data_IF_625193701379
#
_entry.id   IF_625193701379
#
_cell.length_a   1.000
_cell.length_b   1.000
_cell.length_c   1.000
_cell.angle_alpha   90.00
_cell.angle_beta   90.00
_cell.angle_gamma   90.00
#
_symmetry.space_group_name_H-M   'P 1'
#
loop_
_entity.id
_entity.type
_entity.pdbx_description
1 polymer ?
#
# COMPACT_ATOMS: atom_id res chain seq x y z
N UNK A 1 -24.44 -24.39 -3.17
CA UNK A 1 -22.73 -23.65 -2.92
C UNK A 1 -22.46 -22.54 -4.12
N UNK A 2 -22.13 -21.47 -3.06
CA UNK A 2 -22.03 -20.34 -4.67
C UNK A 2 -20.40 -20.34 -4.50
N UNK A 3 -20.30 -19.59 -5.46
CA UNK A 3 -18.98 -19.45 -5.45
C UNK A 3 -18.67 -17.94 -6.17
N UNK A 4 -18.27 -16.73 -5.81
CA UNK A 4 -17.43 -15.80 -6.14
C UNK A 4 -16.46 -15.56 -6.61
N UNK A 5 -16.39 -14.69 -7.72
CA UNK A 5 -14.96 -14.71 -8.01
C UNK A 5 -14.72 -13.04 -8.60
N UNK A 6 -14.09 -11.67 -7.76
CA UNK A 6 -13.91 -10.51 -8.16
C UNK A 6 -13.12 -10.26 -9.29
N UNK A 7 -13.19 -9.33 -9.90
CA UNK A 7 -12.07 -9.15 -10.96
C UNK A 7 -12.33 -7.21 -11.18
N UNK A 8 -10.52 -7.17 -10.81
CA UNK A 8 -10.10 -6.00 -10.77
C UNK A 8 -9.71 -5.27 -12.09
N UNK A 9 -9.57 -4.41 -12.82
CA UNK A 9 -9.19 -3.86 -14.00
C UNK A 9 -9.01 -2.41 -13.95
N UNK A 10 -7.99 -2.28 -14.85
CA UNK A 10 -7.47 -0.73 -14.93
C UNK A 10 -6.26 -0.48 -14.60
N UNK A 11 -5.56 -0.81 -13.28
CA UNK A 11 -4.55 -0.64 -12.17
C UNK A 11 -2.92 -0.77 -12.95
N UNK A 12 -2.33 -0.15 -13.15
CA UNK A 12 -1.39 -0.79 -14.05
C UNK A 12 -0.01 -1.74 -12.83
N UNK A 13 0.14 -2.87 -13.46
CA UNK A 13 0.77 -3.67 -12.54
C UNK A 13 2.31 -3.59 -12.91
N UNK A 14 2.96 -3.28 -11.48
CA UNK A 14 4.24 -3.30 -10.95
C UNK A 14 4.35 -3.69 -9.53
N UNK A 15 5.38 -4.82 -9.94
CA UNK A 15 6.10 -5.52 -10.85
C UNK A 15 5.33 -6.16 -11.30
N UNK A 16 6.17 -6.46 -12.78
CA UNK A 16 5.04 -8.12 -13.38
C UNK A 16 4.70 -9.18 -12.79
N UNK A 17 3.73 -9.58 -12.84
CA UNK A 17 3.30 -11.03 -11.94
C UNK A 17 4.31 -11.83 -12.50
N UNK A 18 4.53 -12.36 -11.28
CA UNK A 18 5.08 -14.10 -11.31
C UNK A 18 4.37 -15.09 -10.78
N UNK A 19 5.35 -16.56 -11.42
CA UNK A 19 4.37 -18.05 -11.25
C UNK A 19 4.90 -18.21 -9.70
N UNK A 20 3.43 -18.44 -8.97
CA UNK A 20 3.52 -18.77 -7.82
C UNK A 20 3.31 -20.24 -8.02
N UNK A 21 3.42 -20.94 -6.73
CA UNK A 21 2.93 -22.08 -6.28
C UNK A 21 1.45 -22.20 -5.02
N UNK A 22 0.71 -22.91 -5.51
CA UNK A 22 -0.47 -23.01 -4.98
C UNK A 22 -0.36 -24.51 -4.62
N UNK A 23 -0.44 -24.85 -3.39
CA UNK A 23 -1.35 -25.93 -2.61
C UNK A 23 -2.24 -26.79 -3.31
N UNK A 24 -2.62 -27.94 -3.88
CA UNK A 24 -3.90 -28.59 -4.07
C UNK A 24 -4.60 -29.66 -2.99
N UNK A 25 -5.71 -29.38 -2.99
CA UNK A 25 -6.79 -29.98 -2.08
C UNK A 25 -6.31 -31.72 -1.52
N UNK A 26 -6.03 -32.32 -3.05
CA UNK A 26 -5.70 -33.47 -3.39
C UNK A 26 -4.29 -33.93 -3.27
N UNK A 27 -3.13 -32.82 -2.89
CA UNK A 27 -1.67 -33.06 -3.07
C UNK A 27 -1.77 -32.26 -4.26
N UNK A 28 -0.22 -31.96 -4.29
CA UNK A 28 0.89 -31.41 -5.16
C UNK A 28 0.51 -29.99 -4.93
N UNK A 29 0.72 -29.66 -6.36
CA UNK A 29 1.05 -27.95 -6.32
C UNK A 29 0.90 -27.46 -8.00
N UNK A 30 -0.06 -26.37 -8.37
CA UNK A 30 0.00 -25.80 -9.39
C UNK A 30 0.60 -24.62 -9.52
N UNK A 31 0.99 -24.36 -10.56
CA UNK A 31 1.72 -23.04 -11.00
C UNK A 31 0.49 -22.02 -11.34
N UNK A 32 0.28 -21.24 -11.19
CA UNK A 32 0.05 -19.84 -11.25
C UNK A 32 0.24 -18.67 -11.77
N UNK A 33 0.00 -17.42 -12.30
CA UNK A 33 0.11 -16.45 -12.16
C UNK A 33 -0.06 -15.59 -10.88
N UNK A 34 0.61 -15.50 -10.01
CA UNK A 34 0.49 -14.36 -8.86
C UNK A 34 0.63 -13.17 -8.72
N UNK A 35 -0.36 -12.47 -8.41
CA UNK A 35 -0.31 -11.44 -8.23
C UNK A 35 0.43 -10.48 -7.31
N UNK A 36 1.50 -9.96 -7.66
CA UNK A 36 2.85 -9.31 -6.59
C UNK A 36 2.37 -8.67 -5.34
N UNK A 37 2.83 -9.08 -4.30
CA UNK A 37 2.64 -8.65 -2.92
C UNK A 37 2.46 -7.03 -3.14
N UNK A 38 3.37 -6.53 -3.49
CA UNK A 38 3.27 -5.22 -3.50
C UNK A 38 2.75 -4.01 -4.03
N UNK A 39 1.85 -4.85 -5.29
CA UNK A 39 0.94 -4.31 -6.06
C UNK A 39 -0.71 -4.87 -5.08
N UNK A 40 -0.43 -5.54 -4.30
CA UNK A 40 -1.79 -5.63 -3.15
C UNK A 40 -1.74 -4.08 -1.78
N UNK A 41 -0.14 -4.14 -1.55
CA UNK A 41 -0.05 -2.96 -0.77
C UNK A 41 -0.63 -1.65 -1.83
N UNK A 42 -0.12 -1.40 -2.92
CA UNK A 42 -0.75 -0.37 -3.91
C UNK A 42 -2.17 -0.35 -4.09
N UNK A 43 -2.81 -1.16 -4.14
CA UNK A 43 -4.21 -1.15 -4.20
C UNK A 43 -4.91 -0.53 -2.75
N UNK A 44 -4.60 -1.15 -1.70
CA UNK A 44 -5.03 -0.92 -0.27
C UNK A 44 -4.82 0.02 0.44
N UNK A 45 -3.65 0.90 -0.15
CA UNK A 45 -2.93 2.03 -0.05
C UNK A 45 -3.87 3.16 -0.70
N UNK A 46 -3.78 3.11 -2.23
CA UNK A 46 -4.31 4.09 -2.71
C UNK A 46 -5.92 3.98 -2.56
N UNK A 47 -6.56 3.34 -2.16
CA UNK A 47 -8.18 2.90 -1.89
C UNK A 47 -8.15 3.45 -0.84
N UNK A 48 -7.39 3.41 0.29
CA UNK A 48 -7.50 4.32 1.42
C UNK A 48 -7.64 5.39 1.39
N UNK A 49 -6.02 5.99 0.88
CA UNK A 49 -6.03 7.48 0.65
C UNK A 49 -7.23 8.08 -0.40
N UNK A 50 -7.69 7.42 -1.08
CA UNK A 50 -8.86 8.29 -2.07
C UNK A 50 -9.85 8.29 -1.62
N UNK A 51 -10.47 7.69 -0.56
CA UNK A 51 -11.71 7.44 0.25
C UNK A 51 -11.48 8.41 1.68
N UNK A 52 -10.18 8.57 1.79
CA UNK A 52 -10.01 9.48 3.23
C UNK A 52 -10.65 8.91 4.42
N UNK A 53 -10.94 10.32 5.60
CA UNK A 53 -11.64 9.95 6.60
C UNK A 53 -12.80 10.16 6.52
N UNK A 54 -13.94 10.19 5.94
CA UNK A 54 -14.81 9.85 5.85
C UNK A 54 -15.52 8.81 5.30
N UNK A 55 -15.04 7.42 4.69
CA UNK A 55 -15.47 6.15 4.73
C UNK A 55 -14.40 5.16 5.28
N UNK A 56 -15.23 4.71 6.51
CA UNK A 56 -14.79 3.76 7.57
C UNK A 56 -14.32 2.54 7.08
N UNK A 57 -13.35 2.42 5.99
CA UNK A 57 -12.64 1.51 5.72
C UNK A 57 -11.01 1.64 6.62
N UNK A 58 -11.45 1.74 7.80
CA UNK A 58 -10.48 1.40 8.48
C UNK A 58 -9.61 -0.14 8.55
N UNK A 59 -10.09 -1.19 7.80
CA UNK A 59 -9.86 -2.07 7.32
C UNK A 59 -8.52 -2.58 6.36
N UNK A 60 -8.74 -1.89 5.48
CA UNK A 60 -7.75 -1.36 4.13
C UNK A 60 -6.31 -1.13 5.38
N UNK A 61 -6.27 -0.20 6.39
CA UNK A 61 -5.22 0.24 6.70
C UNK A 61 -5.12 -0.86 8.15
N UNK A 62 -5.66 -1.98 8.64
CA UNK A 62 -5.32 -3.10 9.17
C UNK A 62 -5.03 -4.47 8.21
N UNK A 63 -4.91 -4.21 7.06
CA UNK A 63 -4.56 -5.32 5.95
C UNK A 63 -3.56 -5.04 5.75
N UNK A 64 -2.90 -3.58 5.71
CA UNK A 64 -1.57 -3.13 5.12
C UNK A 64 -0.55 -3.40 6.31
N UNK A 65 -1.31 -3.28 7.28
CA UNK A 65 -0.42 -3.27 8.85
C UNK A 65 0.00 -4.62 9.17
N UNK A 66 -0.92 -6.00 8.63
CA UNK A 66 -1.24 -7.29 9.20
C UNK A 66 -0.44 -7.69 7.70
N UNK A 67 -0.33 -7.59 6.87
CA UNK A 67 0.27 -8.02 5.66
C UNK A 67 1.50 -7.74 5.78
N UNK A 68 2.54 -6.28 6.46
CA UNK A 68 3.76 -5.98 6.44
C UNK A 68 4.28 -6.62 7.96
N UNK A 69 3.38 -7.49 8.68
CA UNK A 69 4.19 -7.98 9.64
C UNK A 69 4.40 -9.82 9.22
N UNK A 70 3.67 -10.11 8.39
CA UNK A 70 3.41 -11.66 8.15
C UNK A 70 4.36 -11.97 6.89
N UNK A 71 4.85 -10.52 6.03
CA UNK A 71 5.73 -10.99 4.92
C UNK A 71 6.60 -10.29 5.03
N UNK A 72 8.04 -10.60 4.69
CA UNK A 72 9.10 -9.45 4.05
C UNK A 72 8.82 -9.57 2.63
N UNK A 73 9.47 -7.61 2.62
CA UNK A 73 9.07 -7.10 1.23
C UNK A 73 10.23 -6.30 0.83
N UNK A 74 10.31 -5.92 -0.06
CA UNK A 74 11.13 -5.00 -0.67
C UNK A 74 10.40 -3.64 -0.94
N UNK A 75 10.60 -2.66 0.08
CA UNK A 75 10.39 -1.85 0.35
C UNK A 75 10.50 -0.59 -0.82
N UNK A 76 11.36 -0.48 -1.65
CA UNK A 76 11.22 -0.10 -3.18
C UNK A 76 10.28 -0.39 -3.72
N UNK A 77 10.11 -1.74 -3.92
CA UNK A 77 8.92 -2.32 -4.88
C UNK A 77 7.71 -1.81 -4.52
N UNK A 78 7.46 -1.48 -3.15
CA UNK A 78 6.42 -1.31 -2.40
C UNK A 78 5.81 0.10 -2.65
N UNK A 79 7.06 0.94 -2.96
CA UNK A 79 6.63 2.42 -2.73
C UNK A 79 6.94 2.91 -4.30
N UNK A 80 7.37 1.72 -5.30
CA UNK A 80 7.17 1.64 -6.85
C UNK A 80 5.58 1.61 -7.46
N UNK A 81 5.48 0.52 -6.45
CA UNK A 81 3.64 -0.19 -7.00
C UNK A 81 2.91 0.82 -6.01
N UNK A 82 2.57 1.65 -5.18
CA UNK A 82 1.99 2.68 -4.66
C UNK A 82 1.94 3.94 -5.21
N UNK A 83 2.92 4.46 -6.08
CA UNK A 83 3.41 5.68 -6.69
C UNK A 83 2.56 5.03 -7.95
N UNK A 84 2.97 4.23 -8.84
CA UNK A 84 2.12 4.01 -10.28
C UNK A 84 0.71 3.85 -9.82
N UNK A 85 0.21 3.43 -9.40
CA UNK A 85 -1.15 3.14 -9.39
C UNK A 85 -1.48 4.47 -8.53
N UNK A 86 -1.19 4.89 -7.88
CA UNK A 86 -1.81 6.45 -7.16
C UNK A 86 -1.75 7.27 -8.10
N UNK A 87 -0.90 7.82 -9.07
CA UNK A 87 -0.23 8.02 -10.05
C UNK A 87 -1.20 7.79 -11.33
N UNK A 88 -1.47 6.81 -12.00
CA UNK A 88 -2.97 6.23 -12.67
C UNK A 88 -4.46 6.93 -11.87
N UNK A 89 -4.48 7.05 -10.59
CA UNK A 89 -5.79 6.85 -10.38
C UNK A 89 -5.84 8.38 -10.01
N UNK A 90 -4.76 9.04 -9.84
CA UNK A 90 -5.04 10.40 -10.05
C UNK A 90 -4.93 11.16 -8.32
N UNK A 91 -4.77 10.08 -7.50
CA UNK A 91 -4.69 9.85 -5.85
C UNK A 91 -3.22 10.78 -5.35
N UNK A 92 -3.71 12.06 -4.73
CA UNK A 92 -2.90 12.62 -4.19
C UNK A 92 -1.88 11.83 -3.22
N UNK A 93 -0.58 11.44 -3.35
CA UNK A 93 -0.27 10.77 -2.05
C UNK A 93 0.78 11.86 -1.22
N UNK A 94 0.93 12.34 0.46
CA UNK A 94 1.54 12.65 0.85
C UNK A 94 2.18 12.21 2.02
N UNK A 95 3.32 12.64 2.65
CA UNK A 95 3.55 12.21 4.43
C UNK A 95 2.96 12.23 4.80
N UNK A 96 2.73 11.08 5.85
CA UNK A 96 2.13 11.22 6.80
C UNK A 96 2.52 12.10 7.98
N UNK A 97 4.29 12.56 7.66
CA UNK A 97 4.45 13.69 8.66
C UNK A 97 4.20 15.31 8.06
N UNK A 98 3.72 15.34 7.25
CA UNK A 98 2.99 16.82 6.68
C UNK A 98 1.40 16.78 7.62
N UNK A 99 1.10 15.83 7.81
CA UNK A 99 -0.02 15.64 8.38
C UNK A 99 0.03 16.47 10.03
N UNK A 100 -0.47 17.84 10.21
CA UNK A 100 -0.64 18.29 11.30
C UNK A 100 -2.13 17.51 11.76
N UNK A 101 -2.27 16.53 12.47
CA UNK A 101 -3.03 16.51 13.08
C UNK A 101 -3.92 17.51 14.08
N UNK A 102 -4.18 18.93 13.62
CA UNK A 102 -5.17 19.51 14.59
C UNK A 102 -6.73 18.46 15.03
N UNK A 103 -6.91 18.42 16.10
CA UNK A 103 -7.85 17.58 16.72
C UNK A 103 -9.15 18.79 16.45
N UNK A 104 -9.90 18.55 15.33
CA UNK A 104 -11.15 19.24 14.83
C UNK A 104 -10.45 20.40 14.38
N UNK A 105 -10.56 19.93 12.79
CA UNK A 105 -10.75 20.91 11.81
C UNK A 105 -11.61 20.63 10.47
N UNK A 106 -12.47 20.74 10.01
CA UNK A 106 -13.42 20.67 9.22
C UNK A 106 -12.95 22.15 7.82
N UNK A 107 -11.70 21.37 6.99
CA UNK A 107 -11.79 22.61 5.87
C UNK A 107 -10.92 23.15 5.34
N UNK A 108 -9.84 22.61 4.24
CA UNK A 108 -9.25 23.68 3.47
C UNK A 108 -7.48 23.55 3.73
N UNK A 109 -7.12 22.65 3.31
CA UNK A 109 -5.61 22.76 3.21
C UNK A 109 -5.06 24.14 2.64
N UNK A 110 -3.82 25.05 3.05
CA UNK A 110 -3.49 25.65 2.97
C UNK A 110 -2.04 25.50 3.12
N UNK A 111 -0.85 25.29 1.91
CA UNK A 111 0.50 25.47 1.88
C UNK A 111 1.03 26.53 2.88
N UNK A 112 1.82 25.73 3.86
CA UNK A 112 2.87 26.53 4.20
C UNK A 112 4.21 25.76 4.51
N UNK A 113 5.11 25.56 3.56
CA UNK A 113 6.69 26.17 2.99
C UNK A 113 7.31 26.76 4.38
N UNK A 114 7.71 25.68 5.11
CA UNK A 114 8.78 26.25 6.14
C UNK A 114 9.66 25.51 6.72
N UNK A 115 10.72 25.10 7.00
CA UNK A 115 12.08 24.70 7.70
C UNK A 115 11.96 23.65 8.97
N UNK A 116 12.42 22.41 8.89
CA UNK A 116 12.92 22.11 9.82
C UNK A 116 14.00 21.50 9.52
N UNK A 117 15.35 21.06 10.41
CA UNK A 117 16.51 20.84 9.80
C UNK A 117 16.64 19.11 9.59
N UNK A 118 17.18 18.26 8.36
CA UNK A 118 17.89 17.33 8.80
C UNK A 118 18.94 16.76 9.87
N UNK A 119 18.23 16.45 10.57
CA UNK A 119 19.85 15.26 11.37
C UNK A 119 20.01 14.06 10.54
N UNK A 120 20.92 13.44 10.42
CA UNK A 120 21.23 12.46 9.81
C UNK A 120 20.65 10.96 11.15
N UNK A 121 20.55 9.94 10.52
CA UNK A 121 20.39 8.69 11.28
C UNK A 121 21.77 8.27 11.56
N UNK A 122 22.20 8.09 12.54
CA UNK A 122 23.51 7.19 12.70
C UNK A 122 22.76 5.96 12.76
N UNK A 123 23.55 4.74 12.20
CA UNK A 123 22.89 3.71 12.21
C UNK A 123 24.12 3.27 13.42
N UNK A 124 23.92 2.43 14.48
CA UNK A 124 24.95 2.07 15.32
C UNK A 124 25.13 0.53 14.49
N UNK A 125 26.16 0.59 14.88
CA UNK A 125 27.55 -0.44 14.21
C UNK A 125 27.51 -1.62 15.27
N UNK A 126 27.48 -3.52 15.43
CA UNK A 126 27.29 -3.85 16.92
C UNK A 126 28.12 -4.32 17.32
N UNK A 127 27.93 -4.84 18.85
CA UNK A 127 29.02 -5.23 19.43
C UNK A 127 27.68 -5.81 20.83
#
# INVERSE_FOLDING_TARGET
MRFHVDVNVGDPIRPAPSTVGVPRLLGGVIAVQGYPLAMVYAEKTATAVERGLADTRWRDLADVYLLSRIHDQDDAEVVAAITTVAGHRGVALDRLSALTVTRGASGAATDHRAGWPSAPCSVGSPN
#
